data_IF_392396700167
#
_entry.id   IF_392396700167
#
_cell.length_a   1.000
_cell.length_b   1.000
_cell.length_c   1.000
_cell.angle_alpha   90.00
_cell.angle_beta   90.00
_cell.angle_gamma   90.00
#
_symmetry.space_group_name_H-M   'P 1'
#
loop_
_entity.id
_entity.type
_entity.pdbx_description
1 polymer ?
#
# COMPACT_ATOMS: atom_id res chain seq x y z
N UNK A 1 -27.28 19.78 -3.39
CA UNK A 1 -26.06 20.20 -2.55
C UNK A 1 -27.26 19.61 -1.10
N UNK A 2 -28.11 19.44 -1.12
CA UNK A 2 -28.55 18.84 0.13
C UNK A 2 -28.53 17.83 0.65
N UNK A 3 -27.44 17.08 -0.10
CA UNK A 3 -27.16 15.60 0.14
C UNK A 3 -25.51 15.50 0.41
N UNK A 4 -24.88 16.52 0.33
CA UNK A 4 -23.37 16.35 0.41
C UNK A 4 -23.07 17.25 1.78
N UNK A 5 -22.05 17.24 2.22
CA UNK A 5 -21.39 17.29 3.49
C UNK A 5 -22.41 16.41 4.68
N UNK A 6 -22.43 15.29 4.74
CA UNK A 6 -23.17 14.65 5.93
C UNK A 6 -22.74 13.98 6.56
N UNK A 7 -23.27 13.05 7.95
CA UNK A 7 -22.31 12.00 8.07
C UNK A 7 -23.35 10.99 7.52
N UNK A 8 -22.90 9.80 7.27
CA UNK A 8 -23.36 7.95 6.65
C UNK A 8 -23.04 7.34 7.51
N UNK A 9 -24.42 6.52 7.64
CA UNK A 9 -24.01 5.39 8.70
C UNK A 9 -24.31 4.14 7.50
N UNK A 10 -23.52 3.44 7.19
CA UNK A 10 -23.53 2.25 5.77
C UNK A 10 -23.40 0.92 6.41
N UNK A 11 -24.69 0.24 6.09
CA UNK A 11 -24.60 -1.68 6.44
C UNK A 11 -23.37 -2.13 5.21
N UNK A 12 -22.50 -2.46 5.85
CA UNK A 12 -21.52 -3.45 5.59
C UNK A 12 -22.22 -4.67 5.67
N UNK A 13 -21.85 -5.63 4.27
CA UNK A 13 -22.36 -7.01 3.95
C UNK A 13 -20.76 -8.02 4.74
N UNK A 14 -19.70 -7.32 4.71
CA UNK A 14 -18.58 -8.14 5.66
C UNK A 14 -18.13 -8.03 7.06
N UNK A 15 -17.38 -8.07 7.59
CA UNK A 15 -17.16 -7.74 9.01
C UNK A 15 -16.00 -6.68 8.76
N UNK A 16 -16.61 -5.63 8.51
CA UNK A 16 -15.37 -4.20 8.34
C UNK A 16 -16.06 -3.51 8.54
N UNK A 17 -14.89 -2.75 9.77
CA UNK A 17 -15.04 -1.10 9.79
C UNK A 17 -14.41 -0.25 9.25
N UNK A 18 -15.09 0.65 8.50
CA UNK A 18 -14.06 1.62 7.88
C UNK A 18 -14.70 3.05 7.77
N UNK A 19 -14.00 3.73 7.69
CA UNK A 19 -14.60 5.45 7.85
C UNK A 19 -13.62 6.23 6.55
N UNK A 20 -14.49 6.48 5.96
CA UNK A 20 -14.45 7.65 4.80
C UNK A 20 -14.31 8.80 4.65
N UNK A 21 -13.68 9.84 4.39
CA UNK A 21 -14.06 11.32 4.10
C UNK A 21 -13.69 11.16 3.11
N UNK A 22 -14.31 12.16 2.30
CA UNK A 22 -14.53 12.64 1.22
C UNK A 22 -14.74 14.32 0.69
N UNK A 23 -14.07 14.40 -0.21
CA UNK A 23 -14.41 15.84 -0.34
C UNK A 23 -14.26 15.85 -2.25
N UNK A 24 -15.48 16.97 -2.54
CA UNK A 24 -15.51 16.63 -3.88
C UNK A 24 -14.71 18.29 -4.07
N UNK A 25 -13.69 18.41 -5.35
CA UNK A 25 -12.56 19.05 -5.33
C UNK A 25 -12.48 19.26 -7.18
N UNK A 26 -12.32 20.39 -7.46
CA UNK A 26 -12.03 20.99 -8.91
C UNK A 26 -11.41 19.99 -9.46
N UNK A 27 -11.77 19.87 -11.11
CA UNK A 27 -11.38 18.63 -11.56
C UNK A 27 -9.47 18.11 -12.43
N UNK A 28 -9.27 17.58 -11.74
CA UNK A 28 -7.56 17.13 -11.85
C UNK A 28 -6.91 17.08 -12.96
N UNK A 29 -8.20 16.95 -14.32
CA UNK A 29 -7.47 16.79 -15.87
C UNK A 29 -6.69 17.32 -16.26
N UNK A 30 -6.80 18.80 -16.27
CA UNK A 30 -6.37 19.82 -16.65
C UNK A 30 -5.01 19.89 -16.14
N UNK A 31 -4.51 19.04 -14.87
CA UNK A 31 -3.62 19.56 -14.05
C UNK A 31 -2.31 18.10 -13.42
N UNK A 32 -2.42 17.56 -14.82
CA UNK A 32 -1.68 15.76 -15.12
C UNK A 32 -0.42 16.60 -14.81
N UNK A 33 0.35 17.83 -15.13
CA UNK A 33 1.43 18.04 -15.52
C UNK A 33 2.13 18.16 -13.73
N UNK A 34 1.30 18.85 -12.99
CA UNK A 34 1.85 18.95 -11.76
C UNK A 34 1.10 18.21 -10.55
N UNK A 35 0.03 16.87 -10.86
CA UNK A 35 -0.17 16.03 -10.09
C UNK A 35 -0.36 16.74 -8.40
N UNK A 36 -1.20 17.67 -8.14
CA UNK A 36 -1.34 17.60 -7.06
C UNK A 36 -2.07 16.85 -6.13
N UNK A 37 -2.78 16.28 -6.17
CA UNK A 37 -3.52 15.07 -5.51
C UNK A 37 -2.84 14.10 -5.17
N UNK A 38 -2.02 13.36 -5.96
CA UNK A 38 -1.30 12.23 -6.11
C UNK A 38 -0.19 12.48 -5.36
N UNK A 39 0.54 13.87 -5.08
CA UNK A 39 1.34 13.98 -4.15
C UNK A 39 0.32 14.06 -2.23
N UNK A 40 -0.55 14.61 -2.57
CA UNK A 40 -1.31 14.65 -1.59
C UNK A 40 -1.66 12.83 -1.06
N UNK A 41 -2.01 12.46 -1.82
CA UNK A 41 -2.56 10.84 -1.31
C UNK A 41 -0.89 10.09 -1.12
N UNK A 42 0.39 10.89 -1.57
CA UNK A 42 1.24 9.96 -1.48
C UNK A 42 1.48 10.56 0.38
N UNK A 43 0.99 11.67 0.46
CA UNK A 43 2.23 12.17 2.02
C UNK A 43 1.10 11.88 2.84
N UNK A 44 -0.19 12.02 2.67
CA UNK A 44 -1.26 11.52 3.66
C UNK A 44 -1.25 10.16 4.02
N UNK A 45 -1.02 9.36 2.72
CA UNK A 45 -1.17 7.65 2.94
C UNK A 45 0.01 7.27 3.62
N UNK A 46 0.96 7.74 3.40
CA UNK A 46 2.37 7.50 4.10
C UNK A 46 2.30 6.64 5.63
N UNK A 47 3.27 5.82 5.36
CA UNK A 47 2.72 4.38 6.68
C UNK A 47 4.26 5.28 7.53
N UNK A 48 5.19 5.98 7.19
CA UNK A 48 6.00 6.06 8.11
C UNK A 48 6.09 7.21 9.53
N UNK A 49 6.98 6.73 10.38
CA UNK A 49 7.17 7.74 11.49
C UNK A 49 6.37 9.12 11.50
N UNK A 50 5.70 9.83 12.11
CA UNK A 50 5.34 11.02 12.32
C UNK A 50 4.13 11.15 11.18
N UNK A 51 3.69 10.14 10.28
CA UNK A 51 2.54 9.80 9.37
C UNK A 51 1.03 10.09 10.62
N UNK A 52 -0.30 9.81 9.52
CA UNK A 52 -1.23 9.66 9.96
C UNK A 52 -1.52 8.51 11.10
N UNK A 53 -1.43 7.58 10.33
CA UNK A 53 -2.11 5.93 10.47
C UNK A 53 -0.61 5.25 11.25
N UNK A 54 0.44 6.27 11.54
CA UNK A 54 1.64 5.56 12.08
C UNK A 54 1.41 6.27 13.82
N UNK A 55 0.44 7.24 13.83
CA UNK A 55 -0.16 8.01 14.87
C UNK A 55 -1.37 7.09 15.53
N UNK A 56 -1.77 6.63 14.51
CA UNK A 56 -3.67 5.76 15.04
C UNK A 56 -3.17 4.51 15.17
N UNK A 57 -2.41 3.97 14.71
CA UNK A 57 -1.44 2.80 15.29
C UNK A 57 -0.49 2.92 16.69
N UNK A 58 -0.12 4.16 16.58
CA UNK A 58 0.50 3.88 18.28
C UNK A 58 -1.05 3.94 19.53
N UNK A 59 -2.06 4.55 19.42
CA UNK A 59 -3.15 4.63 19.74
C UNK A 59 -4.18 3.53 19.61
N UNK A 60 -3.79 2.25 18.69
CA UNK A 60 -5.06 1.67 18.26
C UNK A 60 -6.28 1.67 17.87
N UNK A 61 -6.62 3.07 17.23
CA UNK A 61 -7.58 3.20 16.62
C UNK A 61 -7.67 2.54 15.16
N UNK A 62 -6.77 2.60 14.55
CA UNK A 62 -6.77 2.13 13.03
C UNK A 62 -5.80 0.88 12.65
N UNK A 63 -5.60 0.03 11.15
CA UNK A 63 -5.02 -0.68 11.43
C UNK A 63 -4.30 -0.30 9.75
N UNK A 64 -5.51 0.28 8.79
CA UNK A 64 -4.80 1.14 7.19
C UNK A 64 -5.46 2.26 7.64
N UNK A 65 -4.33 3.12 6.68
CA UNK A 65 -5.03 4.24 5.77
C UNK A 65 -4.63 4.01 4.55
N UNK A 66 -5.89 4.20 3.48
CA UNK A 66 -5.42 4.54 2.50
C UNK A 66 -5.90 6.60 1.97
N UNK A 67 -5.32 7.15 1.18
CA UNK A 67 -5.96 8.59 0.48
C UNK A 67 -5.42 8.50 -0.87
N UNK A 68 -6.03 8.35 -1.55
CA UNK A 68 -6.71 8.19 -3.59
C UNK A 68 -7.90 9.12 -3.95
N UNK A 69 -7.30 9.14 -4.83
CA UNK A 69 -8.32 9.78 -6.14
C UNK A 69 -8.81 8.67 -6.72
N UNK A 70 -9.93 7.76 -6.41
CA UNK A 70 -10.71 6.71 -7.44
C UNK A 70 -10.47 7.36 -8.40
N UNK A 71 -9.76 6.15 -9.39
CA UNK A 71 -9.39 6.17 -10.88
C UNK A 71 -10.99 5.35 -11.49
N UNK A 72 -11.63 6.42 -12.00
CA UNK A 72 -13.09 5.84 -12.43
C UNK A 72 -14.34 7.33 -12.64
N UNK A 73 -14.17 7.45 -14.02
CA UNK A 73 -15.08 8.08 -14.61
C UNK A 73 -16.13 9.05 -13.89
N UNK A 74 -16.75 7.94 -12.74
CA UNK A 74 -17.41 8.64 -11.90
C UNK A 74 -16.95 9.16 -10.66
N UNK A 75 -15.65 9.20 -10.30
CA UNK A 75 -15.34 9.96 -9.15
C UNK A 75 -14.05 10.82 -9.62
N UNK A 76 -13.49 11.30 -10.69
CA UNK A 76 -12.81 11.53 -11.64
C UNK A 76 -13.56 12.14 -13.08
N UNK A 77 -13.78 13.04 -12.99
CA UNK A 77 -14.11 13.80 -14.54
C UNK A 77 -14.14 15.04 -15.26
N UNK A 78 -14.40 15.67 -16.03
CA UNK A 78 -13.82 17.16 -16.61
C UNK A 78 -15.39 18.53 -15.58
N UNK A 79 -15.84 17.78 -14.28
CA UNK A 79 -16.61 18.78 -13.85
C UNK A 79 -15.96 18.35 -12.37
N UNK A 80 -15.57 17.49 -11.76
CA UNK A 80 -14.99 17.45 -10.29
C UNK A 80 -13.86 16.18 -10.15
N UNK A 81 -13.46 15.99 -9.28
CA UNK A 81 -12.62 14.98 -8.32
C UNK A 81 -12.94 14.72 -7.07
N UNK A 82 -13.14 13.56 -6.92
CA UNK A 82 -13.78 13.35 -5.41
C UNK A 82 -12.29 12.62 -4.97
N UNK A 83 -11.86 12.97 -4.12
CA UNK A 83 -10.68 12.79 -2.80
C UNK A 83 -11.06 12.11 -1.38
N UNK A 84 -10.76 10.50 -1.58
CA UNK A 84 -11.05 9.55 -0.57
C UNK A 84 -10.11 9.41 0.72
N UNK A 85 -10.28 9.50 1.89
CA UNK A 85 -9.30 8.81 3.15
C UNK A 85 -10.15 8.05 3.98
N UNK A 86 -9.72 6.61 3.25
CA UNK A 86 -10.19 5.88 4.03
C UNK A 86 -9.47 5.06 4.92
N UNK A 87 -10.06 4.80 6.22
CA UNK A 87 -9.49 4.30 7.47
C UNK A 87 -10.04 3.25 7.59
N UNK A 88 -8.82 1.83 7.96
CA UNK A 88 -9.85 0.89 8.69
C UNK A 88 -9.72 1.05 10.01
N UNK A 89 -10.32 0.28 10.81
CA UNK A 89 -10.62 0.92 12.47
C UNK A 89 -10.25 -0.42 13.03
N UNK A 90 -10.07 -0.28 14.44
CA UNK A 90 -10.05 -1.05 15.13
C UNK A 90 -11.36 -1.42 15.50
N UNK A 91 -11.82 -2.53 16.85
CA UNK A 91 -12.57 -1.93 17.63
C UNK A 91 -12.54 -1.15 18.60
N UNK A 92 -10.95 -0.78 19.15
CA UNK A 92 -11.47 0.20 19.85
C UNK A 92 -11.07 1.21 19.44
N UNK A 93 -10.81 2.13 18.01
CA UNK A 93 -11.27 2.88 17.15
C UNK A 93 -12.76 3.28 16.69
N UNK A 94 -13.33 1.89 16.75
CA UNK A 94 -15.09 1.66 16.55
C UNK A 94 -15.64 2.80 17.55
N UNK A 95 -15.26 2.78 18.80
CA UNK A 95 -15.85 3.62 19.60
C UNK A 95 -15.66 4.93 19.87
N UNK A 96 -14.86 5.38 19.45
CA UNK A 96 -14.27 6.78 19.24
C UNK A 96 -13.91 7.51 17.74
N UNK A 97 -14.74 7.80 16.99
CA UNK A 97 -14.47 7.89 15.57
C UNK A 97 -14.25 9.39 15.63
N UNK A 98 -15.16 9.58 16.46
CA UNK A 98 -14.77 11.74 16.56
C UNK A 98 -13.51 11.88 16.74
N UNK A 99 -12.66 10.91 17.92
CA UNK A 99 -11.30 11.43 17.77
C UNK A 99 -10.65 11.07 16.60
N UNK A 100 -10.94 10.08 16.07
CA UNK A 100 -10.06 9.80 15.01
C UNK A 100 -10.25 10.35 13.41
N UNK A 101 -11.48 11.03 13.58
CA UNK A 101 -11.72 12.24 12.72
C UNK A 101 -11.39 13.55 12.94
N UNK A 102 -10.48 14.01 14.50
CA UNK A 102 -10.41 14.87 14.81
C UNK A 102 -8.67 14.83 14.11
N UNK A 103 -8.36 14.07 14.42
CA UNK A 103 -7.18 13.50 14.18
C UNK A 103 -6.41 13.62 12.90
N UNK A 104 -7.30 13.15 11.96
CA UNK A 104 -7.26 13.57 10.30
C UNK A 104 -7.64 14.80 10.41
N UNK A 105 -8.33 16.13 10.82
CA UNK A 105 -8.20 17.14 10.90
C UNK A 105 -6.92 17.64 11.10
N UNK A 106 -6.45 17.61 12.30
CA UNK A 106 -5.17 17.73 12.71
C UNK A 106 -3.72 17.66 11.86
N UNK A 107 -4.20 16.96 11.11
CA UNK A 107 -3.13 16.33 10.34
C UNK A 107 -3.20 17.20 8.82
N UNK A 108 -4.27 17.56 8.68
CA UNK A 108 -5.05 18.11 7.11
C UNK A 108 -4.30 19.80 7.55
N UNK A 109 -4.75 20.01 9.06
CA UNK A 109 -3.92 21.49 9.38
C UNK A 109 -2.66 21.18 9.14
N UNK A 110 -1.63 20.97 9.77
CA UNK A 110 -0.82 20.54 9.47
C UNK A 110 -0.04 20.75 7.98
N UNK A 111 -0.87 20.05 6.94
CA UNK A 111 -0.80 20.70 5.28
C UNK A 111 -0.76 21.60 4.96
N UNK A 112 -1.83 22.24 5.53
CA UNK A 112 -2.05 23.45 5.31
C UNK A 112 -1.21 24.58 5.85
N UNK A 113 -0.56 24.03 6.74
CA UNK A 113 0.05 25.20 8.01
C UNK A 113 1.77 25.40 7.03
N UNK A 114 1.77 23.83 7.10
CA UNK A 114 3.35 23.68 6.21
C UNK A 114 3.42 23.73 4.46
N UNK A 115 4.79 24.61 3.91
CA UNK A 115 4.84 24.42 2.50
C UNK A 115 5.03 22.83 1.98
N UNK A 116 4.30 23.25 0.48
CA UNK A 116 4.70 21.88 -0.10
C UNK A 116 6.29 21.85 -0.61
N UNK A 117 6.41 20.56 -0.05
CA UNK A 117 7.78 19.87 -0.01
C UNK A 117 8.06 19.89 -1.56
N UNK A 118 9.03 20.46 -1.75
CA UNK A 118 9.93 20.40 -3.38
C UNK A 118 10.47 18.95 -3.50
N UNK A 119 11.33 18.50 -2.11
CA UNK A 119 12.15 17.50 -2.05
C UNK A 119 10.96 16.01 -2.33
N UNK A 120 9.98 16.16 -1.41
CA UNK A 120 8.97 15.10 -1.57
C UNK A 120 8.33 14.61 -2.96
N UNK A 121 8.32 16.05 -3.41
CA UNK A 121 7.55 15.89 -5.22
C UNK A 121 8.55 15.22 -6.30
N UNK A 122 10.25 15.91 -5.80
CA UNK A 122 11.12 15.34 -6.58
C UNK A 122 11.50 13.92 -6.33
N UNK A 123 11.19 13.16 -4.81
CA UNK A 123 11.32 12.05 -5.02
C UNK A 123 10.05 11.39 -5.63
N UNK A 124 9.12 11.59 -5.81
CA UNK A 124 7.99 11.05 -6.29
C UNK A 124 8.26 11.13 -8.08
N UNK A 125 8.85 12.56 -8.61
CA UNK A 125 9.13 12.48 -10.09
C UNK A 125 10.19 11.25 -10.17
N UNK A 126 11.11 10.89 -9.56
CA UNK A 126 12.07 9.71 -9.27
C UNK A 126 11.42 8.75 -9.23
N UNK A 127 11.33 8.08 -8.59
CA UNK A 127 10.11 7.01 -8.55
C UNK A 127 9.06 7.09 -9.69
N UNK A 128 8.48 7.78 -10.30
CA UNK A 128 7.33 7.50 -11.76
C UNK A 128 8.52 7.49 -12.49
N UNK A 129 9.87 8.29 -12.61
CA UNK A 129 10.46 8.13 -14.10
C UNK A 129 11.17 6.72 -13.78
N UNK A 130 11.25 6.40 -12.93
CA UNK A 130 12.08 5.26 -12.60
C UNK A 130 11.16 3.89 -13.20
N UNK A 131 9.72 3.59 -12.86
CA UNK A 131 8.87 2.55 -13.16
C UNK A 131 8.34 2.90 -14.31
N UNK A 132 8.45 3.82 -15.23
CA UNK A 132 8.14 4.15 -16.52
C UNK A 132 9.21 3.59 -17.30
N UNK A 133 10.68 4.06 -17.36
CA UNK A 133 11.68 3.29 -17.27
C UNK A 133 12.46 1.78 -17.97
N UNK A 134 11.53 1.16 -16.45
CA UNK A 134 11.37 0.17 -16.29
C UNK A 134 10.56 -1.05 -16.24
N UNK A 135 9.34 0.00 -16.46
CA UNK A 135 7.49 -0.89 -16.77
C UNK A 135 7.68 -2.24 -17.92
N UNK A 136 7.65 -3.30 -17.16
CA UNK A 136 7.50 -4.69 -18.19
C UNK A 136 5.95 -4.21 -19.35
N UNK A 137 6.64 -5.01 -19.94
CA UNK A 137 5.73 -5.21 -21.43
C UNK A 137 4.16 -5.99 -21.12
N UNK A 138 3.24 -4.55 -20.75
CA UNK A 138 2.27 -4.72 -20.66
C UNK A 138 1.15 -6.05 -21.63
N UNK A 139 0.36 -6.52 -21.40
CA UNK A 139 -0.53 -7.10 -22.28
C UNK A 139 -0.73 -6.19 -23.59
N UNK A 140 -0.25 -6.87 -24.69
CA UNK A 140 -1.07 -5.88 -25.32
C UNK A 140 -2.65 -5.21 -25.78
N UNK A 141 -3.85 -5.58 -25.57
CA UNK A 141 -4.96 -5.49 -24.93
C UNK A 141 -4.79 -4.09 -24.02
N UNK A 142 -4.36 -4.55 -22.83
CA UNK A 142 -4.07 -3.43 -22.03
C UNK A 142 -3.65 -2.09 -22.37
N UNK A 143 -2.32 -2.27 -22.93
CA UNK A 143 -1.77 -0.93 -23.77
C UNK A 143 -2.40 -0.17 -24.60
N UNK A 144 -2.86 -1.09 -25.57
CA UNK A 144 -4.27 -0.11 -26.52
C UNK A 144 -5.23 0.45 -25.71
N UNK A 145 -5.39 -0.03 -24.98
CA UNK A 145 -6.67 0.06 -23.79
C UNK A 145 -6.42 1.87 -23.52
N UNK A 146 -5.46 1.60 -22.16
CA UNK A 146 -4.43 2.33 -21.72
C UNK A 146 -4.59 4.21 -22.46
N UNK A 147 -3.93 3.73 -23.77
CA UNK A 147 -3.19 4.51 -24.81
C UNK A 147 -4.68 5.55 -25.19
N UNK A 148 -5.46 4.51 -25.74
CA UNK A 148 -6.61 5.20 -26.07
C UNK A 148 -7.46 5.81 -25.57
N UNK A 149 -7.14 5.56 -24.23
CA UNK A 149 -7.78 6.21 -23.26
C UNK A 149 -7.01 7.68 -22.96
N UNK A 150 -6.02 7.85 -22.97
CA UNK A 150 -4.96 8.73 -22.64
C UNK A 150 -5.04 9.63 -23.76
N UNK A 151 -5.38 9.46 -25.41
CA UNK A 151 -5.45 9.77 -26.38
C UNK A 151 -6.93 10.72 -26.44
N UNK A 152 -7.87 10.63 -25.54
CA UNK A 152 -9.13 11.93 -25.07
C UNK A 152 -8.98 13.04 -24.18
N UNK A 153 -7.36 12.91 -23.47
CA UNK A 153 -7.21 13.71 -21.89
C UNK A 153 -6.05 14.58 -22.92
N UNK A 154 -5.19 13.76 -23.23
CA UNK A 154 -3.65 14.55 -23.27
C UNK A 154 -3.48 14.97 -24.19
N UNK A 155 -2.51 15.59 -24.61
CA UNK A 155 -1.80 16.05 -25.97
C UNK A 155 -0.83 14.34 -26.76
N UNK A 156 -0.94 15.04 -27.69
CA UNK A 156 0.09 13.97 -28.26
C UNK A 156 1.28 13.39 -28.11
N UNK A 157 2.05 14.51 -27.18
CA UNK A 157 3.46 14.23 -26.37
C UNK A 157 4.02 13.42 -25.86
N UNK A 158 2.10 13.61 -24.96
CA UNK A 158 2.08 12.84 -23.57
C UNK A 158 0.99 11.65 -23.53
N UNK A 159 0.70 10.96 -24.40
CA UNK A 159 0.14 9.64 -24.69
C UNK A 159 0.48 8.65 -23.96
N UNK A 160 1.96 8.61 -23.88
CA UNK A 160 2.77 7.65 -23.34
C UNK A 160 2.66 7.69 -21.94
N UNK A 161 2.94 9.09 -21.60
CA UNK A 161 3.91 9.61 -20.07
C UNK A 161 3.05 10.47 -19.63
N UNK A 162 1.70 11.13 -19.71
CA UNK A 162 0.76 12.08 -19.21
C UNK A 162 0.13 11.44 -18.21
N UNK A 163 0.29 10.07 -18.02
CA UNK A 163 -0.91 9.53 -16.87
C UNK A 163 0.34 9.20 -15.71
N UNK A 164 1.58 8.98 -16.28
CA UNK A 164 2.50 8.19 -15.39
C UNK A 164 3.61 9.25 -14.58
N UNK A 165 3.88 10.00 -15.34
CA UNK A 165 5.36 10.99 -15.23
C UNK A 165 4.67 12.27 -14.71
N UNK A 166 5.78 13.07 -13.59
CA UNK A 166 5.22 13.82 -12.89
C UNK A 166 6.59 15.10 -13.28
N UNK A 167 5.91 16.19 -14.42
CA UNK A 167 6.31 17.09 -15.48
C UNK A 167 6.96 18.49 -14.44
N UNK A 168 6.03 19.32 -13.56
CA UNK A 168 6.30 20.89 -13.25
C UNK A 168 5.88 20.74 -11.64
N UNK A 169 6.70 21.00 -10.28
CA UNK A 169 6.44 21.26 -9.15
C UNK A 169 5.57 22.48 -9.09
N UNK A 170 4.20 22.28 -8.75
CA UNK A 170 3.38 23.61 -7.92
C UNK A 170 2.97 23.75 -6.86
N UNK A 171 3.86 24.28 -6.27
CA UNK A 171 3.61 24.50 -4.30
C UNK A 171 1.56 25.35 -4.16
N UNK A 172 1.63 26.06 -5.29
CA UNK A 172 0.38 26.76 -5.02
C UNK A 172 -0.86 26.33 -5.86
N UNK A 173 -0.90 24.86 -6.65
CA UNK A 173 -1.58 23.99 -7.18
C UNK A 173 -1.87 23.31 -5.95
N UNK A 174 -0.63 22.57 -5.35
CA UNK A 174 -1.26 21.46 -3.95
C UNK A 174 -1.73 22.43 -2.87
N UNK A 175 -1.32 24.01 -2.27
CA UNK A 175 -2.20 24.43 -1.31
C UNK A 175 -3.49 24.79 -2.08
N UNK A 176 -3.77 25.18 -2.94
CA UNK A 176 -4.93 24.85 -3.34
C UNK A 176 -6.03 24.18 -2.99
N UNK A 177 -5.74 22.97 -3.57
CA UNK A 177 -6.21 21.34 -3.52
C UNK A 177 -6.28 21.18 -1.51
N UNK A 178 -5.05 21.67 -0.94
CA UNK A 178 -5.17 21.48 0.66
C UNK A 178 -6.15 21.85 1.24
N UNK A 179 -6.09 23.05 0.97
CA UNK A 179 -6.70 24.68 1.54
C UNK A 179 -8.79 24.07 1.36
N UNK A 180 -9.02 23.05 0.68
CA UNK A 180 -10.44 22.93 -0.20
C UNK A 180 -10.69 21.17 1.33
N UNK A 181 -10.05 20.97 1.58
CA UNK A 181 -9.96 19.63 3.08
C UNK A 181 -10.47 20.02 3.91
N UNK A 182 -11.32 20.89 3.84
CA UNK A 182 -11.68 21.53 5.65
C UNK A 182 -13.08 20.35 5.72
N UNK A 183 -13.19 20.62 7.20
CA UNK A 183 -14.63 19.80 8.04
C UNK A 183 -16.15 20.55 6.92
N UNK A 184 -15.97 21.75 7.08
CA UNK A 184 -17.65 22.02 6.25
C UNK A 184 -17.62 21.62 5.10
N UNK A 185 -16.66 21.21 4.41
CA UNK A 185 -16.61 20.36 2.85
C UNK A 185 -16.92 19.26 2.87
N UNK A 186 -16.45 18.22 3.72
CA UNK A 186 -16.20 16.40 4.18
C UNK A 186 -17.50 16.20 4.27
N UNK A 187 -17.84 15.30 2.91
CA UNK A 187 -18.92 13.96 3.51
C UNK A 187 -17.76 12.85 4.25
N UNK A 188 -18.88 12.54 5.56
CA UNK A 188 -18.26 11.31 6.26
C UNK A 188 -19.00 10.16 6.40
N UNK A 189 -18.25 9.00 5.83
CA UNK A 189 -19.13 7.61 5.66
C UNK A 189 -18.65 6.36 6.62
N UNK A 190 -19.60 5.91 7.31
CA UNK A 190 -19.22 5.52 8.15
C UNK A 190 -19.46 3.63 7.68
N UNK A 191 -18.62 2.87 6.97
CA UNK A 191 -19.22 1.34 7.07
C UNK A 191 -18.81 0.28 8.10
N UNK A 192 -20.39 -0.12 8.57
CA UNK A 192 -20.15 -1.22 9.85
C UNK A 192 -21.10 -2.21 9.33
N UNK A 193 -20.81 -3.01 9.73
CA UNK A 193 -21.95 -4.60 9.71
C UNK A 193 -22.94 -4.24 10.60
N UNK A 194 -22.79 -3.51 12.01
CA UNK A 194 -23.62 -3.62 12.71
C UNK A 194 -23.69 -2.06 13.44
N UNK A 195 -24.57 -1.02 13.46
CA UNK A 195 -24.81 0.04 13.95
C UNK A 195 -25.71 -0.11 15.05
N UNK A 196 -25.23 0.85 16.24
CA UNK A 196 -26.15 1.21 17.36
C UNK A 196 -27.75 2.10 16.55
N UNK A 197 -27.51 2.12 15.65
CA UNK A 197 -28.94 2.73 15.36
C UNK A 197 -29.51 2.49 14.20
N UNK A 198 -30.51 2.51 14.42
CA UNK A 198 -31.59 2.10 13.28
C UNK A 198 -31.61 2.80 11.69
N UNK A 199 -31.14 2.12 11.03
CA UNK A 199 -30.75 2.57 9.20
C UNK A 199 -31.83 2.90 8.72
N UNK A 200 -32.61 3.76 8.31
CA UNK A 200 -34.24 4.20 7.80
C UNK A 200 -33.73 4.12 6.50
N UNK A 201 -33.01 4.07 5.54
CA UNK A 201 -32.72 4.22 4.57
C UNK A 201 -32.35 3.32 3.52
N UNK A 202 -32.74 2.60 2.11
CA UNK A 202 -32.37 1.89 1.64
C UNK A 202 -32.00 2.43 0.15
N UNK A 203 -30.80 2.17 -0.64
CA UNK A 203 -30.76 2.35 -1.68
C UNK A 203 -31.31 1.71 -2.40
N UNK A 204 -31.50 2.56 -4.06
CA UNK A 204 -32.32 1.83 -4.62
C UNK A 204 -31.41 0.37 -5.66
N UNK A 205 -30.18 0.65 -5.83
CA UNK A 205 -30.30 -0.61 -6.72
C UNK A 205 -29.73 -2.03 -5.90
N UNK A 206 -28.92 -1.46 -4.94
CA UNK A 206 -27.75 -2.80 -4.44
C UNK A 206 -28.86 -2.82 -2.88
N UNK A 207 -29.96 -2.31 -2.28
CA UNK A 207 -30.46 -2.76 -1.37
C UNK A 207 -29.96 -2.24 0.14
N UNK A 208 -28.90 -1.60 -0.04
CA UNK A 208 -28.18 -1.25 1.03
C UNK A 208 -28.80 -0.16 1.97
N UNK A 209 -29.00 -0.89 3.38
CA UNK A 209 -29.47 0.55 4.13
C UNK A 209 -28.44 0.94 4.55
N UNK A 210 -28.84 2.29 5.03
CA UNK A 210 -27.92 3.23 5.33
C UNK A 210 -28.89 4.70 6.50
N UNK A 211 -28.04 5.21 7.18
CA UNK A 211 -28.70 6.47 7.99
C UNK A 211 -27.87 7.67 7.22
N UNK A 212 -28.48 8.90 7.05
CA UNK A 212 -27.95 10.06 6.38
C UNK A 212 -28.06 11.19 7.74
N UNK A 213 -27.28 11.62 8.86
CA UNK A 213 -27.61 12.46 9.67
C UNK A 213 -27.04 13.76 9.12
N UNK A 214 -27.26 15.10 9.96
CA UNK A 214 -26.10 16.24 9.72
C UNK A 214 -24.87 15.92 10.64
N UNK A 215 -23.78 16.65 10.13
CA UNK A 215 -22.67 16.45 11.23
C UNK A 215 -22.96 18.04 12.46
N UNK A 216 -22.46 17.66 13.29
CA UNK A 216 -22.82 18.05 14.15
C UNK A 216 -22.46 19.84 14.02
N UNK A 217 -22.58 20.50 14.53
CA UNK A 217 -22.64 22.05 14.24
C UNK A 217 -20.91 22.27 15.28
N UNK A 218 -21.24 21.52 16.45
CA UNK A 218 -20.02 21.45 17.62
C UNK A 218 -18.99 20.86 16.91
N UNK A 219 -18.75 19.91 16.60
CA UNK A 219 -17.81 18.95 15.73
C UNK A 219 -17.24 19.80 15.23
N UNK A 220 -18.09 20.25 13.64
CA UNK A 220 -17.17 21.39 12.68
C UNK A 220 -16.76 22.62 12.82
N UNK A 221 -16.77 22.79 14.51
CA UNK A 221 -16.09 23.95 15.22
C UNK A 221 -14.97 23.64 15.86
N UNK A 222 -15.06 22.27 16.52
CA UNK A 222 -13.75 22.33 17.20
C UNK A 222 -12.72 21.73 16.18
N UNK A 223 -13.71 21.09 15.41
CA UNK A 223 -12.62 20.20 13.93
C UNK A 223 -12.01 21.67 13.00
N UNK A 224 -12.23 22.69 12.98
CA UNK A 224 -11.81 23.81 12.39
C UNK A 224 -10.58 24.68 13.56
N UNK A 225 -10.62 24.56 14.61
CA UNK A 225 -10.09 25.19 15.54
C UNK A 225 -8.97 24.19 16.17
N UNK A 226 -8.89 22.90 15.89
CA UNK A 226 -8.20 21.79 16.42
C UNK A 226 -6.38 22.74 16.42
N UNK A 227 -5.17 22.14 16.89
CA UNK A 227 -4.08 22.82 16.68
C UNK A 227 -3.35 21.11 16.64
N UNK A 228 -2.25 22.04 15.41
CA UNK A 228 -1.23 20.72 15.18
C UNK A 228 -0.45 20.06 16.05
N UNK A 229 -1.11 18.96 15.98
CA UNK A 229 -0.11 17.47 17.03
C UNK A 229 1.51 17.60 16.34
N UNK A 230 1.99 17.49 17.94
CA UNK A 230 3.56 17.71 17.46
C UNK A 230 4.56 16.11 16.86
N UNK A 231 3.94 15.13 16.95
CA UNK A 231 3.74 14.22 16.47
C UNK A 231 3.80 14.12 14.95
N UNK A 232 3.01 14.88 14.46
CA UNK A 232 2.82 14.97 13.21
C UNK A 232 3.92 15.56 12.03
N UNK A 233 4.39 15.34 10.94
CA UNK A 233 5.53 15.77 10.18
C UNK A 233 5.40 15.31 9.15
N UNK A 234 5.77 15.45 7.79
CA UNK A 234 6.18 15.08 6.21
C UNK A 234 6.70 14.08 6.50
N UNK A 235 6.42 13.67 5.67
CA UNK A 235 7.42 12.19 5.35
C UNK A 235 9.18 12.17 5.41
N UNK A 236 9.94 11.90 5.97
CA UNK A 236 11.07 11.52 5.59
C UNK A 236 11.74 11.22 4.40
N UNK A 237 12.68 11.70 3.45
CA UNK A 237 13.52 11.15 2.42
C UNK A 237 13.35 9.53 2.49
N UNK A 238 13.08 9.27 1.51
CA UNK A 238 12.95 7.52 0.79
C UNK A 238 14.57 7.06 0.80
N UNK A 239 14.84 6.35 2.46
CA UNK A 239 16.43 6.07 2.03
C UNK A 239 16.62 4.79 1.16
N UNK A 240 15.66 3.60 0.53
CA UNK A 240 15.69 2.75 -0.77
C UNK A 240 15.78 3.31 -1.86
N UNK A 241 15.14 4.16 -2.44
CA UNK A 241 15.63 4.63 -3.82
C UNK A 241 16.58 4.41 -4.64
N UNK A 242 16.74 3.91 -6.12
CA UNK A 242 18.20 3.62 -6.30
C UNK A 242 18.53 4.76 -7.37
N UNK A 243 19.79 4.66 -7.11
CA UNK A 243 20.48 5.91 -8.09
C UNK A 243 21.10 5.36 -8.34
N UNK A 244 21.71 3.78 -9.02
CA UNK A 244 22.22 3.25 -10.13
C UNK A 244 22.01 2.06 -10.40
N UNK A 245 21.06 1.84 -11.96
CA UNK A 245 20.57 0.91 -12.49
C UNK A 245 21.74 0.32 -13.29
N UNK A 246 22.54 -0.20 -12.42
CA UNK A 246 23.55 -1.24 -13.47
C UNK A 246 23.33 -2.25 -13.56
N UNK A 247 23.39 -3.05 -14.50
CA UNK A 247 23.03 -4.54 -15.30
C UNK A 247 24.64 -5.14 -15.14
N UNK A 248 24.62 -6.41 -14.42
CA UNK A 248 25.99 -7.16 -14.14
C UNK A 248 26.18 -7.38 -15.58
N UNK A 249 27.25 -7.31 -16.27
CA UNK A 249 27.72 -7.62 -17.45
C UNK A 249 28.19 -9.30 -17.34
N UNK A 250 28.15 -9.67 -16.20
CA UNK A 250 28.05 -11.68 -16.22
C UNK A 250 26.94 -12.17 -16.74
N UNK A 251 27.09 -12.82 -17.45
CA UNK A 251 25.35 -13.38 -17.80
C UNK A 251 26.12 -14.60 -17.81
N UNK A 252 25.19 -15.99 -16.97
CA UNK A 252 25.20 -16.69 -16.54
C UNK A 252 24.58 -18.00 -18.19
N UNK A 253 25.38 -18.81 -18.68
CA UNK A 253 24.97 -19.52 -19.36
C UNK A 253 24.12 -20.72 -18.39
N UNK A 254 23.95 -20.97 -17.37
CA UNK A 254 22.93 -21.69 -16.89
C UNK A 254 21.64 -21.52 -16.81
N UNK A 255 20.83 -22.62 -16.97
CA UNK A 255 19.27 -22.48 -16.98
C UNK A 255 18.86 -22.66 -15.71
N UNK A 256 19.58 -23.10 -15.14
CA UNK A 256 19.11 -23.64 -13.23
C UNK A 256 19.65 -22.84 -12.70
N UNK A 257 19.69 -22.72 -11.06
CA UNK A 257 20.16 -22.19 -10.40
C UNK A 257 21.37 -23.35 -9.88
N UNK A 258 22.18 -22.11 -9.29
CA UNK A 258 24.07 -23.52 -8.97
C UNK A 258 23.90 -23.39 -7.46
N UNK A 259 24.50 -24.15 -6.96
CA UNK A 259 24.76 -23.75 -5.64
C UNK A 259 26.43 -23.66 -5.30
N UNK A 260 26.66 -22.60 -4.62
CA UNK A 260 27.21 -21.68 -4.15
C UNK A 260 28.23 -21.54 -3.03
N UNK A 261 27.24 -21.87 -1.97
CA UNK A 261 27.71 -21.90 -1.18
C UNK A 261 27.14 -23.21 -0.06
N UNK A 262 27.43 -24.04 1.09
CA UNK A 262 26.97 -25.05 1.59
C UNK A 262 27.93 -25.37 2.71
N UNK A 263 26.98 -25.34 3.70
CA UNK A 263 27.55 -25.32 5.42
C UNK A 263 26.32 -26.50 6.30
N UNK A 264 26.88 -26.65 7.51
CA UNK A 264 26.10 -27.54 8.40
C UNK A 264 24.61 -25.85 8.97
N UNK A 265 24.79 -24.76 8.65
CA UNK A 265 23.76 -24.15 9.43
C UNK A 265 22.86 -23.19 8.29
N UNK A 266 23.11 -23.47 6.35
CA UNK A 266 22.60 -22.91 5.34
C UNK A 266 23.40 -23.11 4.33
N UNK A 267 22.77 -23.44 3.15
CA UNK A 267 22.85 -23.80 1.42
C UNK A 267 22.47 -22.36 0.79
N UNK A 268 23.19 -21.92 -0.33
CA UNK A 268 22.91 -20.78 -1.18
C UNK A 268 23.09 -21.20 -2.38
N UNK A 269 21.67 -20.68 -3.31
CA UNK A 269 21.33 -20.89 -4.76
C UNK A 269 21.37 -19.57 -5.05
N UNK A 270 22.28 -19.42 -6.19
CA UNK A 270 22.21 -18.86 -7.18
C UNK A 270 22.16 -18.86 -8.88
N UNK A 271 21.51 -17.95 -9.39
CA UNK A 271 21.15 -18.55 -11.13
C UNK A 271 21.79 -16.71 -11.49
N UNK A 272 22.75 -16.37 -11.60
CA UNK A 272 22.99 -15.18 -12.51
C UNK A 272 21.97 -14.83 -13.51
N UNK A 273 22.57 -13.35 -13.83
CA UNK A 273 21.73 -12.72 -15.28
C UNK A 273 21.61 -13.52 -16.32
N UNK A 274 20.31 -14.10 -16.81
CA UNK A 274 20.57 -14.37 -17.87
C UNK A 274 20.45 -13.09 -19.34
N UNK A 275 20.29 -13.89 -20.59
CA UNK A 275 20.42 -13.11 -21.86
C UNK A 275 19.11 -12.18 -21.76
N UNK A 276 17.64 -13.12 -21.37
CA UNK A 276 16.50 -12.64 -21.69
C UNK A 276 16.37 -11.42 -20.62
N UNK A 277 16.40 -11.39 -19.39
CA UNK A 277 16.33 -10.52 -18.81
C UNK A 277 17.36 -8.88 -18.27
N UNK A 278 17.55 -7.73 -19.28
CA UNK A 278 18.50 -6.97 -18.84
C UNK A 278 17.65 -5.94 -17.85
N UNK A 279 17.09 -6.62 -17.01
CA UNK A 279 16.81 -5.17 -16.09
C UNK A 279 17.58 -5.55 -14.68
N UNK A 280 17.76 -4.43 -14.11
CA UNK A 280 18.10 -3.49 -12.64
C UNK A 280 17.40 -4.29 -11.35
N UNK A 281 16.74 -5.48 -11.83
CA UNK A 281 16.18 -6.18 -10.75
C UNK A 281 16.70 -7.80 -10.07
N UNK A 282 16.33 -8.18 -8.97
CA UNK A 282 16.80 -9.25 -8.12
C UNK A 282 16.00 -9.69 -7.35
N UNK A 283 15.72 -10.81 -6.86
CA UNK A 283 15.04 -11.52 -6.22
C UNK A 283 15.92 -12.36 -4.95
N UNK A 284 15.82 -12.64 -4.12
CA UNK A 284 16.30 -13.20 -3.23
C UNK A 284 14.91 -13.88 -2.17
N UNK A 285 15.05 -15.26 -2.06
CA UNK A 285 14.17 -15.94 -1.10
C UNK A 285 14.67 -16.56 -0.36
N UNK A 286 14.50 -16.36 0.95
CA UNK A 286 15.10 -16.85 2.37
C UNK A 286 14.13 -17.58 3.22
N UNK A 287 14.80 -18.97 2.78
CA UNK A 287 13.75 -20.32 4.08
C UNK A 287 14.56 -20.24 5.18
N UNK A 288 13.72 -19.85 6.04
CA UNK A 288 14.20 -20.03 7.81
C UNK A 288 13.63 -21.61 8.15
N UNK A 289 14.30 -22.76 7.91
CA UNK A 289 13.53 -23.86 8.60
C UNK A 289 13.69 -24.23 10.31
N UNK A 290 12.19 -24.17 10.63
CA UNK A 290 11.98 -24.24 12.10
C UNK A 290 11.36 -25.88 12.27
N UNK A 291 12.06 -26.89 12.42
CA UNK A 291 11.37 -28.19 12.53
C UNK A 291 9.86 -28.26 13.35
N UNK A 292 9.75 -27.35 14.93
CA UNK A 292 8.86 -27.34 15.73
C UNK A 292 7.55 -26.92 14.88
N UNK A 293 7.53 -26.02 14.11
CA UNK A 293 5.97 -25.53 13.59
C UNK A 293 5.44 -26.46 13.30
N UNK A 294 5.29 -27.50 12.51
CA UNK A 294 4.91 -28.38 12.31
C UNK A 294 4.44 -29.66 13.01
N UNK A 295 4.60 -29.21 14.06
CA UNK A 295 4.63 -30.64 15.42
C UNK A 295 2.78 -30.54 16.04
N UNK A 296 2.38 -29.10 15.82
CA UNK A 296 1.01 -29.10 16.73
C UNK A 296 0.68 -27.82 15.95
N UNK A 297 -0.97 -27.72 16.25
CA UNK A 297 -1.34 -26.53 15.72
C UNK A 297 -1.06 -24.99 16.42
N UNK A 298 -0.61 -24.93 17.51
CA UNK A 298 -0.46 -23.96 18.76
C UNK A 298 1.21 -23.46 18.02
N UNK A 299 2.21 -24.36 17.72
CA UNK A 299 3.39 -24.09 17.27
C UNK A 299 3.25 -23.20 15.69
N UNK A 300 1.86 -23.44 14.86
CA UNK A 300 1.69 -22.81 13.36
C UNK A 300 1.08 -21.70 14.11
N UNK A 301 0.10 -21.85 14.75
CA UNK A 301 -0.20 -20.44 15.25
C UNK A 301 0.46 -19.29 15.75
N UNK A 302 1.55 -19.62 16.43
CA UNK A 302 2.85 -18.74 17.01
C UNK A 302 3.15 -18.53 15.74
N UNK A 303 3.86 -19.25 14.94
CA UNK A 303 4.61 -18.93 13.71
C UNK A 303 3.84 -18.09 13.04
N UNK A 304 2.84 -18.26 13.11
CA UNK A 304 2.23 -17.35 11.72
C UNK A 304 1.78 -15.66 12.47
N UNK A 305 1.29 -15.60 13.61
CA UNK A 305 1.10 -14.87 14.80
C UNK A 305 3.16 -13.82 14.95
N UNK A 306 4.14 -14.54 15.14
CA UNK A 306 5.50 -13.77 14.81
C UNK A 306 5.83 -13.58 13.43
N UNK A 307 5.32 -13.83 12.36
CA UNK A 307 5.70 -13.25 10.91
C UNK A 307 4.67 -12.09 11.25
N UNK A 308 3.22 -11.90 11.18
CA UNK A 308 2.68 -10.62 11.32
C UNK A 308 3.46 -9.73 12.17
N UNK A 309 3.82 -9.72 13.35
CA UNK A 309 4.41 -9.63 14.70
C UNK A 309 5.98 -8.53 14.02
N UNK A 310 6.80 -9.20 13.22
CA UNK A 310 7.61 -8.84 12.54
C UNK A 310 7.64 -7.83 11.34
N UNK A 311 6.45 -8.17 10.40
CA UNK A 311 6.27 -7.51 9.25
C UNK A 311 5.90 -5.91 10.14
N UNK A 312 5.11 -5.91 10.72
CA UNK A 312 4.13 -4.89 11.36
C UNK A 312 5.17 -3.84 12.38
N UNK A 313 6.47 -4.80 13.06
CA UNK A 313 7.79 -4.29 13.81
C UNK A 313 8.54 -3.32 12.37
N UNK A 314 8.83 -4.06 11.23
CA UNK A 314 9.42 -3.07 10.35
C UNK A 314 8.74 -2.59 9.25
N UNK A 315 7.32 -2.66 9.44
CA UNK A 315 6.53 -1.42 8.63
C UNK A 315 6.98 -0.24 8.24
N UNK A 316 7.65 0.34 9.19
CA UNK A 316 7.99 2.12 8.55
C UNK A 316 8.97 1.60 7.45
N UNK A 317 9.83 0.67 7.49
CA UNK A 317 11.04 0.55 6.98
C UNK A 317 10.03 -0.09 5.52
N UNK A 318 9.72 -1.38 5.53
CA UNK A 318 9.12 -2.45 4.26
C UNK A 318 8.39 -1.47 3.53
N UNK A 319 7.92 -0.32 4.37
CA UNK A 319 7.03 1.29 3.39
C UNK A 319 7.77 1.95 2.27
N UNK A 320 8.74 2.66 2.93
CA UNK A 320 9.90 2.76 2.00
C UNK A 320 10.39 2.05 0.95
N UNK A 321 10.55 1.07 0.91
CA UNK A 321 11.02 -0.27 -0.11
C UNK A 321 10.23 -0.42 -0.86
N UNK A 322 8.85 -0.39 -0.20
CA UNK A 322 7.80 -1.11 -1.36
C UNK A 322 7.19 0.56 -2.36
N UNK A 323 7.81 1.44 -1.67
CA UNK A 323 7.34 2.41 -2.36
C UNK A 323 8.75 3.13 -3.51
N UNK A 324 9.93 2.28 -2.81
CA UNK A 324 11.07 2.41 -3.92
C UNK A 324 10.99 1.31 -4.78
N UNK A 325 10.25 0.34 -5.15
CA UNK A 325 9.64 -0.92 -6.03
C UNK A 325 10.49 -2.08 -5.52
N UNK A 326 10.59 -2.16 -4.00
CA UNK A 326 11.37 -3.12 -3.38
C UNK A 326 10.20 -4.14 -2.60
N UNK A 327 9.70 -4.90 -3.11
CA UNK A 327 8.36 -5.92 -2.16
C UNK A 327 9.03 -6.64 -1.74
N UNK A 328 8.69 -6.66 -0.06
CA UNK A 328 9.14 -7.62 0.83
C UNK A 328 7.99 -8.79 1.42
N UNK A 329 8.24 -9.52 1.47
CA UNK A 329 6.81 -10.97 1.70
C UNK A 329 7.25 -11.91 2.74
N UNK A 330 6.60 -11.94 3.70
CA UNK A 330 7.17 -12.32 5.04
C UNK A 330 5.83 -13.08 5.62
N UNK A 331 6.02 -14.67 5.45
CA UNK A 331 5.29 -15.16 5.74
C UNK A 331 5.48 -16.77 6.02
N UNK A 332 4.31 -17.50 6.66
CA UNK A 332 4.62 -18.98 7.50
C UNK A 332 4.47 -19.42 6.52
N UNK A 333 5.03 -20.70 6.59
CA UNK A 333 5.20 -21.78 5.96
C UNK A 333 5.28 -23.13 6.66
N UNK A 334 4.76 -24.83 6.14
CA UNK A 334 4.64 -25.80 6.72
C UNK A 334 5.91 -26.16 7.85
N UNK A 335 7.24 -25.84 7.18
CA UNK A 335 8.74 -26.21 8.27
C UNK A 335 8.91 -25.15 8.35
N UNK A 336 8.43 -23.30 8.09
CA UNK A 336 9.12 -22.86 8.95
C UNK A 336 8.69 -21.11 8.56
N UNK A 337 9.58 -20.60 8.05
CA UNK A 337 9.61 -19.16 7.83
C UNK A 337 10.01 -18.55 6.11
N UNK A 338 9.45 -18.19 5.36
CA UNK A 338 9.87 -17.58 4.19
C UNK A 338 9.73 -16.15 3.78
N UNK A 339 10.57 -15.84 3.66
CA UNK A 339 11.12 -14.47 3.66
C UNK A 339 11.52 -14.27 2.11
N UNK A 340 10.51 -13.59 1.27
CA UNK A 340 11.10 -13.52 -0.45
C UNK A 340 10.90 -11.48 -0.71
N UNK A 341 11.83 -11.62 -1.17
CA UNK A 341 12.21 -10.24 -1.73
C UNK A 341 12.62 -9.73 -3.33
N UNK A 342 12.06 -8.69 -3.85
CA UNK A 342 11.91 -9.07 -4.77
C UNK A 342 11.99 -7.01 -5.35
N UNK A 343 12.66 -7.01 -6.50
CA UNK A 343 12.75 -5.59 -6.61
C UNK A 343 14.34 -4.99 -7.23
N UNK A 344 14.76 -3.75 -7.29
CA UNK A 344 16.14 -3.34 -7.61
C UNK A 344 17.11 -3.35 -6.76
N UNK A 345 18.06 -4.10 -7.72
CA UNK A 345 18.76 -4.54 -7.24
C UNK A 345 19.99 -4.00 -6.26
N UNK A 346 20.49 -2.55 -6.49
CA UNK A 346 21.07 -1.69 -5.72
C UNK A 346 20.90 -1.61 -4.31
N UNK A 347 19.55 -1.71 -3.87
CA UNK A 347 19.54 -1.73 -2.46
C UNK A 347 18.85 -2.84 -1.77
N UNK A 348 19.02 -4.02 -2.07
CA UNK A 348 18.89 -5.51 -1.88
C UNK A 348 19.91 -5.64 -0.73
N UNK A 349 20.66 -5.27 -0.59
CA UNK A 349 21.77 -5.64 1.14
C UNK A 349 21.40 -4.87 1.96
N UNK A 350 20.76 -3.65 1.88
CA UNK A 350 20.60 -2.70 2.58
C UNK A 350 19.33 -3.14 3.19
N UNK A 351 18.11 -3.63 2.50
CA UNK A 351 17.03 -3.99 3.04
C UNK A 351 17.08 -5.55 4.03
N UNK A 352 17.98 -5.95 3.29
CA UNK A 352 18.37 -7.55 3.48
C UNK A 352 19.46 -7.09 5.08
N UNK A 353 19.94 -6.21 5.11
CA UNK A 353 20.54 -6.06 6.61
C UNK A 353 19.59 -5.38 7.55
N UNK A 354 18.50 -4.51 6.96
CA UNK A 354 17.32 -4.14 8.03
C UNK A 354 16.72 -5.60 8.48
N UNK A 355 16.13 -6.17 7.56
CA UNK A 355 15.56 -6.97 7.84
C UNK A 355 16.35 -8.10 9.06
N UNK A 356 17.47 -8.62 8.97
CA UNK A 356 18.11 -9.67 10.04
C UNK A 356 18.57 -8.56 11.10
N UNK A 357 18.63 -7.32 11.00
CA UNK A 357 18.48 -6.71 12.45
C UNK A 357 17.14 -6.65 13.56
N UNK A 358 16.15 -6.39 12.39
CA UNK A 358 14.99 -6.40 12.36
C UNK A 358 14.26 -8.10 13.13
N UNK A 359 15.20 -9.22 12.70
CA UNK A 359 14.48 -10.23 13.44
C UNK A 359 15.49 -11.04 14.68
N UNK A 360 16.71 -10.17 14.86
CA UNK A 360 17.75 -10.08 15.89
C UNK A 360 17.23 -9.17 17.19
N UNK A 361 16.18 -8.42 16.65
CA UNK A 361 16.11 -7.20 17.66
C UNK A 361 15.17 -7.40 18.45
N UNK A 362 14.00 -8.53 17.83
CA UNK A 362 12.72 -8.88 18.31
C UNK A 362 12.66 -8.97 19.67
N UNK A 363 11.74 -8.28 20.13
CA UNK A 363 11.46 -8.03 21.32
C UNK A 363 10.05 -8.11 21.46
N UNK A 364 9.40 -9.48 22.56
CA UNK A 364 8.09 -9.42 22.67
C UNK A 364 7.22 -8.03 23.62
N UNK A 365 7.81 -6.82 23.30
CA UNK A 365 6.98 -5.86 24.12
C UNK A 365 5.98 -5.12 23.99
N UNK A 366 5.45 -5.99 23.49
CA UNK A 366 3.97 -5.79 23.11
C UNK A 366 3.22 -6.52 23.31
N UNK A 367 1.99 -6.80 23.90
CA UNK A 367 0.98 -7.64 24.10
C UNK A 367 0.65 -8.13 22.82
N UNK A 368 0.08 -9.35 22.68
CA UNK A 368 -0.30 -9.87 21.31
C UNK A 368 -1.55 -10.06 21.20
N UNK A 369 -2.69 -9.08 22.00
CA UNK A 369 -3.80 -9.27 22.02
C UNK A 369 -3.98 -7.48 21.06
N UNK A 370 -3.48 -7.06 20.89
CA UNK A 370 -3.26 -5.66 19.32
C UNK A 370 -3.17 -6.27 18.19
N UNK A 371 -2.29 -7.27 17.41
CA UNK A 371 -2.41 -8.00 16.31
C UNK A 371 -3.44 -9.34 16.07
N UNK A 372 -4.30 -9.34 17.38
CA UNK A 372 -5.50 -10.60 16.76
C UNK A 372 -6.50 -10.11 15.40
N UNK A 373 -6.60 -8.40 16.29
CA UNK A 373 -7.50 -8.06 15.33
C UNK A 373 -6.75 -7.61 13.60
N UNK A 374 -5.37 -7.79 13.48
CA UNK A 374 -4.47 -7.60 12.36
C UNK A 374 -4.88 -9.27 11.52
N UNK A 375 -4.87 -10.08 12.41
CA UNK A 375 -4.77 -11.43 12.39
C UNK A 375 -6.12 -11.52 11.36
N UNK A 376 -7.65 -11.06 11.63
CA UNK A 376 -8.32 -11.20 11.04
C UNK A 376 -9.10 -10.26 9.83
N UNK A 377 -8.50 -9.42 9.56
CA UNK A 377 -8.75 -8.00 8.71
C UNK A 377 -7.65 -8.45 7.84
N UNK A 378 -6.16 -8.99 7.77
CA UNK A 378 -5.26 -9.01 6.54
C UNK A 378 -5.59 -10.16 5.77
N UNK A 379 -6.65 -9.92 4.71
CA UNK A 379 -7.12 -10.14 3.49
C UNK A 379 -5.79 -9.71 2.82
N UNK A 380 -5.04 -10.74 2.26
CA UNK A 380 -4.01 -9.82 1.05
C UNK A 380 -4.58 -8.17 -0.18
N UNK A 381 -3.74 -7.49 0.51
CA UNK A 381 -4.24 -6.35 -1.23
C UNK A 381 -4.05 -7.39 -2.00
N UNK A 382 -5.08 -7.19 -2.95
CA UNK A 382 -5.72 -7.96 -4.36
C UNK A 382 -4.53 -6.91 -4.90
N UNK A 383 -3.21 -7.67 -4.68
CA UNK A 383 -2.07 -7.33 -6.04
C UNK A 383 -2.27 -8.35 -7.06
N UNK A 384 -3.16 -7.50 -7.85
CA UNK A 384 -3.50 -8.55 -9.33
C UNK A 384 -2.44 -8.40 -10.07
N UNK A 385 -1.25 -7.40 -10.10
CA UNK A 385 -0.27 -6.88 -10.78
C UNK A 385 1.34 -7.69 -10.81
N UNK A 386 1.02 -8.28 -9.55
CA UNK A 386 2.60 -8.81 -9.59
C UNK A 386 2.62 -10.56 -9.56
N UNK A 387 1.28 -10.92 -9.30
CA UNK A 387 0.98 -12.26 -9.57
C UNK A 387 1.75 -13.08 -10.82
N UNK A 388 1.76 -12.44 -11.92
CA UNK A 388 2.45 -12.34 -13.06
C UNK A 388 3.56 -12.50 -13.30
N UNK A 389 4.54 -11.84 -12.18
CA UNK A 389 6.09 -12.12 -12.29
C UNK A 389 6.31 -13.62 -10.87
N UNK A 390 5.45 -13.32 -10.26
CA UNK A 390 5.43 -14.91 -9.28
C UNK A 390 5.38 -16.31 -10.09
N UNK A 391 4.27 -16.31 -11.40
CA UNK A 391 4.22 -17.19 -12.16
C UNK A 391 5.49 -17.43 -13.55
N UNK A 392 6.01 -16.53 -13.54
CA UNK A 392 6.92 -16.78 -14.71
C UNK A 392 8.55 -17.51 -13.79
N UNK A 393 8.98 -16.89 -12.71
CA UNK A 393 10.23 -17.27 -12.21
C UNK A 393 9.71 -18.97 -11.07
N UNK A 394 8.46 -19.46 -11.12
CA UNK A 394 8.15 -20.75 -11.05
C UNK A 394 7.85 -21.13 -12.27
N UNK A 395 8.78 -21.54 -13.50
CA UNK A 395 8.52 -21.73 -14.75
C UNK A 395 7.34 -22.77 -15.40
N UNK A 396 6.43 -22.29 -16.59
CA UNK A 396 5.10 -23.12 -17.33
C UNK A 396 4.31 -22.58 -17.23
N UNK A 397 3.75 -21.86 -18.25
CA UNK A 397 2.54 -21.66 -18.61
C UNK A 397 2.13 -22.63 -19.25
N UNK A 398 0.60 -23.49 -19.32
CA UNK A 398 -0.37 -24.08 -19.70
C UNK A 398 -1.45 -23.44 -18.87
N UNK A 399 -2.61 -22.66 -19.89
CA UNK A 399 -3.71 -22.31 -19.25
C UNK A 399 -4.72 -24.12 -19.02
N UNK A 400 -5.12 -23.59 -17.50
CA UNK A 400 -6.72 -24.03 -16.69
C UNK A 400 -6.44 -23.04 -15.34
N UNK A 401 -7.26 -22.55 -15.06
CA UNK A 401 -7.43 -22.24 -13.78
C UNK A 401 -7.99 -23.66 -13.10
N UNK A 402 -7.68 -24.04 -12.17
CA UNK A 402 -8.94 -24.27 -11.05
C UNK A 402 -8.08 -24.10 -9.91
N UNK A 403 -8.55 -23.32 -8.71
CA UNK A 403 -8.42 -23.20 -7.99
C UNK A 403 -7.98 -24.37 -7.01
N UNK A 404 -6.93 -24.73 -7.02
CA UNK A 404 -6.20 -25.36 -5.39
C UNK A 404 -4.61 -25.55 -5.66
N UNK A 405 -3.97 -25.47 -5.02
CA UNK A 405 -2.73 -26.15 -4.38
C UNK A 405 -1.88 -26.75 -5.21
N UNK A 406 -1.19 -27.22 -5.83
CA UNK A 406 -0.10 -27.79 -6.48
C UNK A 406 1.55 -27.56 -6.16
N UNK A 407 1.96 -28.29 -5.02
CA UNK A 407 2.95 -28.10 -4.71
C UNK A 407 3.66 -29.52 -4.56
N UNK A 408 3.09 -30.74 -5.54
CA UNK A 408 3.37 -31.98 -5.85
C UNK A 408 4.04 -32.65 -6.78
N UNK A 409 4.77 -31.97 -7.85
CA UNK A 409 5.44 -31.91 -8.88
C UNK A 409 7.02 -32.40 -8.68
N UNK A 410 7.48 -31.64 -7.30
CA UNK A 410 9.26 -31.65 -7.52
C UNK A 410 9.26 -33.09 -6.65
N UNK A 411 8.44 -33.90 -6.70
CA UNK A 411 8.55 -34.79 -5.50
C UNK A 411 9.12 -36.36 -5.91
N UNK A 412 9.73 -36.29 -7.35
CA UNK A 412 9.84 -37.73 -7.95
C UNK A 412 11.20 -38.00 -8.14
N UNK A 413 12.15 -36.88 -8.05
CA UNK A 413 13.17 -37.45 -8.78
C UNK A 413 14.54 -37.07 -7.39
N UNK A 414 14.40 -37.02 -5.84
CA UNK A 414 14.94 -37.12 -5.01
C UNK A 414 15.24 -38.41 -3.84
N UNK A 415 14.31 -39.26 -4.21
CA UNK A 415 13.85 -40.44 -3.68
C UNK A 415 14.60 -41.69 -4.38
N UNK A 416 15.51 -41.45 -5.24
CA UNK A 416 17.06 -42.64 -5.79
C UNK A 416 18.05 -42.02 -5.58
N UNK A 417 18.87 -41.44 -4.34
CA UNK A 417 19.96 -41.04 -4.43
C UNK A 417 21.01 -41.37 -3.28
#
# INVERSE_FOLDING_TARGET
MSKFCRLYMVQSMGDICELNLNWVLPPMVRKYKTKPLEYLSYVIGAEGRGSLIAHLRKHRLALFLTAEVEDGGICSNSIYTIFTICISLTEEGRQDIKDIITRVFCYLKMLRTNDASEDVYNELREIADTNFRFNHDARPVEHVTAISQNMTIFPPEDYLTGWALFYEFSPQDIESYVSKLIPSRANILLHMKNHDVELDKEERWFKTKYRSDEIPKEWIREWEEVDVLPDFSLPRSNPYLPTTFRILSQISSSVIPEKIAETELYEVWHKGCTKEFKIPYASVNILINIPKVSQSAENTVQQMLFSKMITYQLIDDLYYAHVAQIEVLISSVEYGMEIAIYGFSEKMPKIMKTLAEGLAAFKSKQRATTYVGVLENSSPKKHEEHDYCRKQAVGGYKEECPDQFYVHEWRKNLRDR
#
